data_IF_367062102990
#
_entry.id   IF_367062102990
#
_cell.length_a   1.000
_cell.length_b   1.000
_cell.length_c   1.000
_cell.angle_alpha   90.00
_cell.angle_beta   90.00
_cell.angle_gamma   90.00
#
_symmetry.space_group_name_H-M   'P 1'
#
loop_
_entity.id
_entity.type
_entity.pdbx_description
1 polymer ?
#
# COMPACT_ATOMS: atom_id res chain seq x y z
N UNK A 1 -1.89 -24.16 16.96
CA UNK A 1 -1.52 -22.80 15.48
C UNK A 1 -1.01 -21.88 16.33
N UNK A 2 -0.45 -20.67 15.30
CA UNK A 2 -0.16 -19.60 16.01
C UNK A 2 -1.45 -19.16 15.25
N UNK A 3 -2.07 -18.04 15.87
CA UNK A 3 -3.07 -16.79 15.76
C UNK A 3 -2.65 -15.62 15.01
N UNK A 4 -3.21 -15.84 13.92
CA UNK A 4 -3.04 -14.33 13.21
C UNK A 4 -3.83 -13.36 14.00
N UNK A 5 -3.56 -12.43 14.65
CA UNK A 5 -4.24 -11.16 15.54
C UNK A 5 -5.16 -9.99 14.46
N UNK A 6 -3.76 -9.47 13.29
CA UNK A 6 -4.68 -8.85 13.05
C UNK A 6 -4.44 -9.54 11.42
N UNK A 7 -5.17 -8.82 10.55
CA UNK A 7 -5.35 -9.77 8.84
C UNK A 7 -4.05 -8.92 8.11
N UNK A 8 -3.30 -9.67 7.35
CA UNK A 8 -2.26 -9.09 6.59
C UNK A 8 -2.76 -7.43 5.64
N UNK A 9 -3.80 -7.32 5.24
CA UNK A 9 -4.31 -6.22 4.54
C UNK A 9 -4.08 -5.19 5.17
N UNK A 10 -4.12 -5.25 6.55
CA UNK A 10 -4.40 -3.68 7.75
C UNK A 10 -2.93 -3.69 8.33
N UNK A 11 -1.44 -4.94 8.31
CA UNK A 11 -0.62 -4.77 8.16
C UNK A 11 0.57 -4.26 7.28
N UNK A 12 -0.14 -4.45 6.21
CA UNK A 12 0.20 -3.55 4.86
C UNK A 12 0.14 -2.23 4.56
N UNK A 13 -1.03 -1.52 5.20
CA UNK A 13 -1.39 -0.65 5.40
C UNK A 13 -0.18 0.87 5.84
N UNK A 14 -0.43 1.67 5.38
CA UNK A 14 0.63 2.42 5.90
C UNK A 14 0.58 2.64 7.62
N UNK A 15 1.64 3.57 8.21
CA UNK A 15 1.43 3.57 9.78
C UNK A 15 0.24 4.76 10.24
N UNK A 16 0.19 5.43 9.19
CA UNK A 16 -0.59 7.29 9.29
C UNK A 16 -2.39 6.29 9.39
N UNK A 17 -2.54 5.26 8.64
CA UNK A 17 -3.79 4.25 8.30
C UNK A 17 -3.85 3.64 9.18
N UNK A 18 -3.12 3.01 10.12
CA UNK A 18 -3.31 2.03 10.98
C UNK A 18 -2.49 0.62 10.89
N UNK A 19 -2.02 1.15 9.69
CA UNK A 19 -0.96 -0.36 9.45
C UNK A 19 0.37 -0.28 9.71
N UNK A 20 1.91 -1.29 9.66
CA UNK A 20 2.78 -1.16 9.98
C UNK A 20 3.70 -0.73 8.90
N UNK A 21 3.50 -0.59 7.82
CA UNK A 21 4.28 0.14 6.39
C UNK A 21 4.64 -1.02 5.38
N UNK A 22 4.41 -2.31 6.39
CA UNK A 22 4.99 -3.51 5.71
C UNK A 22 4.52 -3.58 3.55
N UNK A 23 5.51 -4.04 2.95
CA UNK A 23 4.92 -3.90 1.46
C UNK A 23 3.87 -5.15 1.43
N UNK A 24 2.98 -5.47 1.04
CA UNK A 24 1.91 -6.56 0.33
C UNK A 24 2.75 -6.97 -0.74
N UNK A 25 3.37 -8.49 -0.22
CA UNK A 25 4.17 -9.13 -1.05
C UNK A 25 3.30 -9.84 -2.41
N UNK A 26 2.43 -9.56 -2.36
CA UNK A 26 1.26 -10.41 -3.81
C UNK A 26 1.58 -9.03 -4.51
N UNK A 27 1.56 -7.96 -4.27
CA UNK A 27 1.54 -6.52 -5.18
C UNK A 27 3.21 -6.10 -5.39
N UNK A 28 4.08 -6.52 -4.62
CA UNK A 28 5.89 -6.72 -4.84
C UNK A 28 5.56 -8.07 -6.06
N UNK A 29 5.37 -8.54 -5.64
CA UNK A 29 5.57 -10.00 -6.91
C UNK A 29 4.78 -9.61 -7.89
N UNK A 30 3.65 -9.18 -8.53
CA UNK A 30 2.80 -8.45 -9.87
C UNK A 30 4.14 -7.30 -10.08
N UNK A 31 4.33 -6.79 -9.47
CA UNK A 31 5.40 -5.60 -9.83
C UNK A 31 6.78 -5.88 -10.46
N UNK A 32 7.16 -6.92 -10.35
CA UNK A 32 7.97 -7.34 -10.20
C UNK A 32 8.00 -8.53 -11.68
N UNK A 33 6.97 -9.22 -11.62
CA UNK A 33 6.56 -9.75 -12.96
C UNK A 33 5.93 -9.23 -13.89
N UNK A 34 5.72 -7.14 -13.55
CA UNK A 34 5.43 -6.45 -15.20
C UNK A 34 6.64 -5.92 -14.42
N UNK A 35 8.16 -6.11 -13.99
CA UNK A 35 9.30 -5.70 -14.94
C UNK A 35 9.58 -6.76 -15.78
N UNK A 36 9.01 -8.06 -15.55
CA UNK A 36 9.59 -8.71 -16.50
C UNK A 36 9.11 -8.73 -18.38
N UNK A 37 7.43 -8.47 -18.20
CA UNK A 37 6.62 -8.23 -19.22
C UNK A 37 6.94 -6.78 -19.55
N UNK A 38 7.47 -5.69 -18.96
CA UNK A 38 8.30 -4.39 -19.93
C UNK A 38 9.48 -4.90 -20.37
N UNK A 39 10.06 -6.20 -19.77
CA UNK A 39 11.46 -6.09 -20.61
C UNK A 39 11.34 -7.11 -21.86
N UNK A 40 10.34 -7.80 -21.60
CA UNK A 40 9.37 -8.27 -23.30
C UNK A 40 9.06 -6.95 -24.31
N UNK A 41 8.73 -6.25 -23.99
CA UNK A 41 8.56 -4.94 -24.54
C UNK A 41 9.45 -4.74 -26.02
N UNK A 42 10.45 -4.79 -25.44
CA UNK A 42 12.13 -4.79 -26.16
C UNK A 42 12.52 -5.50 -26.65
N UNK A 43 12.62 -6.04 -28.24
CA UNK A 43 13.00 -6.94 -28.82
C UNK A 43 14.78 -6.98 -29.07
N UNK A 44 15.04 -6.98 -27.29
CA UNK A 44 16.71 -7.09 -27.40
C UNK A 44 17.30 -8.85 -27.49
N UNK A 45 18.51 -8.46 -27.95
CA UNK A 45 19.30 -10.53 -28.20
C UNK A 45 19.57 -10.80 -26.51
N UNK A 46 18.82 -10.36 -25.77
CA UNK A 46 18.50 -11.49 -24.35
C UNK A 46 18.37 -12.93 -24.67
N UNK A 47 19.09 -13.78 -24.26
CA UNK A 47 18.98 -15.72 -23.62
C UNK A 47 17.70 -15.91 -23.89
N UNK A 48 16.93 -15.02 -22.53
CA UNK A 48 15.62 -15.57 -21.95
C UNK A 48 14.18 -15.44 -22.80
N UNK A 49 14.87 -14.03 -23.57
CA UNK A 49 13.81 -13.59 -24.70
C UNK A 49 13.53 -15.03 -25.59
N UNK A 50 15.26 -15.20 -26.12
CA UNK A 50 15.15 -16.55 -27.37
C UNK A 50 14.62 -17.46 -26.94
N UNK A 51 14.81 -17.82 -25.76
CA UNK A 51 13.93 -19.22 -25.06
C UNK A 51 12.57 -18.90 -25.11
N UNK A 52 11.93 -18.01 -24.58
CA UNK A 52 10.25 -18.08 -24.96
C UNK A 52 9.58 -17.89 -26.12
N UNK A 53 11.05 -17.44 -27.40
CA UNK A 53 10.55 -16.77 -29.00
C UNK A 53 10.54 -18.52 -28.91
N UNK A 54 11.52 -19.23 -28.96
CA UNK A 54 11.58 -20.76 -29.51
C UNK A 54 10.48 -21.76 -28.95
N UNK A 55 9.84 -20.98 -27.30
CA UNK A 55 9.01 -22.51 -26.47
C UNK A 55 7.72 -21.50 -26.93
N UNK A 56 6.96 -20.18 -27.01
CA UNK A 56 5.89 -19.73 -27.19
C UNK A 56 5.91 -18.83 -28.67
N UNK A 57 6.61 -18.53 -29.21
CA UNK A 57 6.43 -18.26 -30.53
C UNK A 57 6.90 -16.55 -30.67
N UNK A 58 7.32 -16.26 -31.77
CA UNK A 58 8.32 -14.81 -31.63
C UNK A 58 7.16 -13.82 -31.06
N UNK A 59 5.70 -13.85 -31.34
CA UNK A 59 4.50 -13.44 -31.26
C UNK A 59 4.72 -12.62 -29.37
N UNK A 60 5.80 -13.39 -28.82
CA UNK A 60 5.29 -13.04 -27.16
C UNK A 60 6.08 -11.88 -26.59
N UNK A 61 6.71 -11.25 -27.65
CA UNK A 61 7.64 -10.15 -27.99
C UNK A 61 7.13 -8.82 -28.02
N UNK A 62 6.95 -7.27 -28.02
CA UNK A 62 6.84 -6.49 -28.17
C UNK A 62 5.54 -6.07 -27.80
N UNK A 63 4.66 -6.87 -27.32
CA UNK A 63 3.30 -6.79 -26.92
C UNK A 63 2.99 -6.54 -25.52
N UNK A 64 2.09 -5.29 -24.90
CA UNK A 64 1.50 -4.41 -24.17
C UNK A 64 0.21 -5.82 -22.97
N UNK A 65 -0.20 -6.59 -24.25
CA UNK A 65 -0.91 -7.65 -23.81
C UNK A 65 -0.72 -8.73 -24.33
N UNK A 66 -0.50 -9.48 -23.40
CA UNK A 66 -0.38 -11.38 -23.96
C UNK A 66 -1.41 -12.15 -23.88
N UNK A 67 -2.53 -12.22 -25.26
CA UNK A 67 -3.54 -13.47 -24.74
C UNK A 67 -3.79 -14.32 -24.40
N UNK A 68 -4.71 -14.81 -24.22
CA UNK A 68 -4.44 -16.70 -23.78
C UNK A 68 -3.81 -17.77 -25.32
N UNK A 69 -3.43 -16.64 -26.61
CA UNK A 69 -2.83 -17.56 -27.27
C UNK A 69 -1.50 -17.73 -26.90
N UNK A 70 -0.90 -16.89 -26.04
CA UNK A 70 0.15 -16.90 -25.29
C UNK A 70 0.56 -17.97 -24.12
N UNK A 71 -0.51 -18.69 -23.78
CA UNK A 71 -0.52 -19.48 -22.67
C UNK A 71 -1.10 -20.94 -23.34
N UNK A 72 -0.38 -21.61 -23.77
CA UNK A 72 -0.36 -22.83 -24.22
C UNK A 72 -0.62 -24.02 -22.86
N UNK A 73 -1.36 -24.80 -22.91
CA UNK A 73 -1.66 -26.22 -22.27
C UNK A 73 -0.06 -26.11 -21.14
N UNK A 74 0.77 -26.26 -21.71
CA UNK A 74 2.11 -27.30 -21.64
C UNK A 74 3.05 -25.64 -21.09
N UNK A 75 2.65 -24.01 -20.70
CA UNK A 75 2.90 -23.32 -20.39
C UNK A 75 3.50 -23.52 -18.72
N UNK A 76 4.54 -23.09 -18.99
CA UNK A 76 5.41 -22.99 -16.85
C UNK A 76 4.54 -21.99 -16.63
N UNK A 77 4.32 -22.20 -15.17
CA UNK A 77 3.09 -21.63 -14.35
C UNK A 77 3.92 -20.03 -14.44
N UNK A 78 5.11 -19.91 -14.05
CA UNK A 78 5.68 -18.34 -14.14
C UNK A 78 5.48 -17.71 -15.50
N UNK A 79 5.42 -18.65 -16.32
CA UNK A 79 5.14 -17.92 -17.78
C UNK A 79 3.62 -17.64 -18.13
N UNK A 80 2.95 -18.24 -17.03
CA UNK A 80 1.26 -18.32 -16.82
C UNK A 80 0.98 -16.72 -16.35
N UNK A 81 1.92 -16.53 -15.20
CA UNK A 81 1.71 -15.27 -14.46
C UNK A 81 2.20 -14.08 -15.15
N UNK A 82 3.16 -14.27 -16.13
CA UNK A 82 3.52 -12.87 -16.99
C UNK A 82 2.56 -13.08 -17.36
N UNK A 83 1.82 -13.70 -18.57
CA UNK A 83 1.30 -13.55 -19.29
C UNK A 83 -0.20 -13.02 -18.94
N UNK A 84 -0.30 -12.86 -17.73
CA UNK A 84 -1.44 -12.80 -16.86
C UNK A 84 -1.02 -11.34 -16.43
N UNK A 85 -0.56 -10.58 -16.46
CA UNK A 85 0.10 -9.35 -16.38
C UNK A 85 -0.77 -8.40 -17.04
N UNK A 86 -1.59 -7.35 -16.66
CA UNK A 86 -3.04 -6.85 -16.98
C UNK A 86 -4.47 -7.26 -16.85
N UNK A 87 -4.28 -8.79 -16.99
CA UNK A 87 -5.65 -9.11 -16.76
C UNK A 87 -5.87 -9.87 -14.83
N UNK A 88 -4.32 -9.47 -14.51
CA UNK A 88 -4.53 -9.69 -12.83
C UNK A 88 -5.03 -9.34 -12.11
N UNK A 89 -6.05 -8.22 -12.22
CA UNK A 89 -6.32 -6.51 -10.86
C UNK A 89 -7.50 -6.73 -11.72
N UNK A 90 -8.49 -6.87 -12.79
CA UNK A 90 -9.55 -6.62 -13.12
C UNK A 90 -9.66 -5.03 -13.87
N UNK A 91 -8.51 -5.22 -14.71
CA UNK A 91 -8.81 -3.92 -15.69
C UNK A 91 -6.94 -4.07 -16.27
N UNK A 92 -6.93 -3.74 -17.44
CA UNK A 92 -5.34 -4.23 -18.46
C UNK A 92 -4.61 -2.88 -18.14
N UNK A 93 -4.34 -2.73 -17.03
CA UNK A 93 -3.64 -1.73 -15.69
C UNK A 93 -2.30 -1.49 -16.19
N UNK A 94 -1.90 -2.13 -17.03
CA UNK A 94 -0.56 -2.88 -17.49
C UNK A 94 -0.45 -2.12 -19.01
N UNK A 95 -1.43 -2.60 -19.81
CA UNK A 95 -1.25 -1.61 -20.90
C UNK A 95 -1.61 -0.28 -21.14
N UNK A 96 -2.47 0.23 -20.48
CA UNK A 96 -2.71 1.33 -19.95
C UNK A 96 -1.67 2.27 -19.33
N UNK A 97 -0.53 1.65 -18.92
CA UNK A 97 0.28 2.37 -17.77
C UNK A 97 1.55 1.99 -19.42
N UNK A 98 1.64 1.75 -20.48
CA UNK A 98 2.87 1.85 -21.37
C UNK A 98 2.27 2.51 -22.66
N UNK A 99 3.43 3.23 -23.16
CA UNK A 99 3.25 3.51 -24.34
C UNK A 99 4.32 3.50 -25.19
N UNK A 100 3.98 3.21 -26.81
CA UNK A 100 5.17 3.14 -27.84
C UNK A 100 5.24 4.76 -28.46
N UNK A 101 6.74 4.96 -28.17
CA UNK A 101 6.74 6.08 -28.91
C UNK A 101 7.67 5.80 -29.64
N UNK A 102 7.13 6.37 -30.81
CA UNK A 102 7.61 6.36 -32.40
C UNK A 102 8.36 7.20 -32.48
N UNK A 103 10.15 6.22 -33.29
CA UNK A 103 10.97 6.88 -33.87
C UNK A 103 10.97 6.78 -35.66
N UNK A 104 12.05 5.40 -35.79
CA UNK A 104 11.97 5.40 -37.19
C UNK A 104 10.78 4.67 -37.41
N UNK A 105 10.04 4.04 -36.72
CA UNK A 105 8.90 3.37 -37.06
C UNK A 105 8.96 1.30 -37.22
N UNK A 106 9.97 0.95 -37.49
CA UNK A 106 10.40 0.22 -37.27
C UNK A 106 10.18 -1.14 -36.52
N UNK A 107 9.61 -0.81 -35.42
CA UNK A 107 9.47 -1.77 -34.34
C UNK A 107 7.90 -1.74 -33.87
N UNK A 108 7.27 -0.61 -35.06
CA UNK A 108 5.68 -0.19 -34.71
C UNK A 108 5.27 -0.69 -35.35
N UNK A 109 4.36 -1.03 -34.96
CA UNK A 109 3.37 -2.03 -35.83
C UNK A 109 1.90 -0.89 -36.47
N UNK A 110 2.31 -1.10 -37.64
CA UNK A 110 1.12 0.14 -38.28
C UNK A 110 -0.39 0.22 -37.77
N UNK A 111 -1.09 -0.96 -37.44
CA UNK A 111 -2.42 -1.33 -37.02
C UNK A 111 -2.78 -1.28 -35.63
N UNK A 112 -1.67 -2.15 -34.68
CA UNK A 112 -2.03 -2.30 -33.42
C UNK A 112 -1.44 -1.62 -32.12
N UNK A 113 -0.65 -1.09 -32.81
CA UNK A 113 0.56 0.07 -31.67
C UNK A 113 -0.51 1.12 -31.76
N UNK A 114 -0.53 2.25 -30.56
CA UNK A 114 -1.14 3.05 -30.42
C UNK A 114 -0.14 4.10 -30.77
N UNK A 115 0.32 4.51 -32.16
CA UNK A 115 1.39 5.40 -32.15
C UNK A 115 0.81 6.74 -32.96
N UNK A 116 -0.55 7.01 -33.33
CA UNK A 116 -0.96 8.21 -33.89
C UNK A 116 -2.78 7.79 -33.63
N UNK A 117 -2.76 9.05 -32.29
CA UNK A 117 -3.89 9.76 -31.20
C UNK A 117 -3.72 8.47 -30.24
N UNK A 118 -4.85 8.54 -29.88
CA UNK A 118 -5.01 7.87 -28.58
C UNK A 118 -5.16 6.37 -28.59
N UNK A 119 -6.17 5.97 -29.30
CA UNK A 119 -6.40 4.14 -29.43
C UNK A 119 -5.84 3.88 -30.46
N UNK A 120 -5.26 2.78 -31.02
CA UNK A 120 -4.97 1.77 -32.55
C UNK A 120 -5.47 2.34 -33.29
N UNK A 121 -4.76 1.96 -34.66
CA UNK A 121 -5.66 2.31 -35.85
C UNK A 121 -6.45 1.26 -35.96
N UNK A 122 -6.74 0.39 -35.78
CA UNK A 122 -7.50 -0.94 -35.80
C UNK A 122 -8.61 -0.87 -35.24
N UNK A 123 -8.64 -0.31 -34.29
CA UNK A 123 -9.69 0.17 -33.50
C UNK A 123 -10.69 1.46 -34.06
N UNK A 124 -9.78 2.50 -34.40
CA UNK A 124 -10.27 3.60 -34.85
C UNK A 124 -10.91 3.13 -36.29
N UNK A 125 -10.38 2.67 -36.89
CA UNK A 125 -10.44 2.12 -38.75
C UNK A 125 -11.00 0.98 -38.64
N UNK A 126 -11.56 -0.37 -38.31
CA UNK A 126 -11.64 -0.93 -38.24
C UNK A 126 -12.67 -1.81 -39.47
N UNK A 127 -12.58 -1.15 -40.40
CA UNK A 127 -13.02 -1.59 -41.81
C UNK A 127 -12.22 -1.05 -42.48
N UNK A 128 -11.24 -0.31 -42.42
CA UNK A 128 -9.74 -0.31 -43.15
C UNK A 128 -8.85 -1.51 -43.04
N UNK A 129 -8.94 -2.06 -41.81
CA UNK A 129 -7.99 -3.01 -40.95
C UNK A 129 -8.49 -4.45 -41.77
N UNK A 130 -9.60 -4.29 -41.89
CA UNK A 130 -10.25 -5.83 -42.14
C UNK A 130 -10.32 -6.08 -43.44
N UNK A 131 -10.18 -5.28 -44.19
CA UNK A 131 -9.85 -5.54 -46.33
C UNK A 131 -8.14 -4.97 -46.37
N UNK A 132 -7.54 -4.51 -44.93
CA UNK A 132 -5.93 -4.55 -45.49
C UNK A 132 -5.19 -5.37 -45.40
N UNK A 133 -4.29 -6.25 -46.63
CA UNK A 133 -3.36 -7.15 -46.46
C UNK A 133 -2.20 -7.50 -45.76
N UNK A 134 -1.81 -5.81 -45.47
CA UNK A 134 -0.58 -5.71 -44.43
C UNK A 134 -0.82 -5.07 -42.91
N UNK A 135 -2.07 -6.17 -42.67
CA UNK A 135 -2.46 -5.99 -41.10
C UNK A 135 -1.22 -6.32 -39.60
N UNK A 136 -0.02 -6.84 -40.41
CA UNK A 136 1.34 -7.59 -39.67
C UNK A 136 2.57 -6.45 -39.58
N UNK A 137 2.64 -5.21 -40.49
CA UNK A 137 2.98 -4.38 -40.85
C UNK A 137 3.42 -3.54 -40.33
N UNK A 138 4.81 -3.05 -40.19
CA UNK A 138 5.33 -2.18 -39.38
C UNK A 138 5.36 -0.56 -40.15
N UNK A 139 5.20 0.51 -38.92
CA UNK A 139 5.04 2.11 -39.77
C UNK A 139 6.51 1.91 -40.87
N UNK A 140 7.26 1.32 -40.78
CA UNK A 140 8.40 1.68 -41.94
C UNK A 140 8.39 0.94 -42.73
N UNK A 141 7.77 -0.30 -42.86
CA UNK A 141 7.50 -0.95 -44.10
C UNK A 141 6.54 -0.05 -44.79
N UNK A 142 5.20 0.79 -44.18
CA UNK A 142 4.07 0.99 -45.36
C UNK A 142 4.41 2.32 -45.50
N UNK A 143 5.37 2.85 -44.99
CA UNK A 143 6.21 4.48 -45.25
C UNK A 143 7.34 4.51 -46.40
N UNK A 144 7.23 5.35 -47.33
CA UNK A 144 8.28 5.48 -48.32
C UNK A 144 9.01 5.86 -47.93
N UNK A 145 10.37 5.53 -47.64
CA UNK A 145 11.04 6.55 -46.93
C UNK A 145 11.77 7.64 -47.89
N UNK A 146 11.95 7.46 -49.16
CA UNK A 146 12.99 8.10 -50.01
C UNK A 146 12.34 8.99 -51.08
N UNK A 147 10.82 9.83 -50.37
CA UNK A 147 10.66 11.14 -51.22
C UNK A 147 10.81 12.73 -50.43
N UNK A 148 10.95 12.10 -49.59
CA UNK A 148 10.80 13.75 -48.75
C UNK A 148 9.32 13.86 -48.41
N UNK A 149 8.33 13.83 -48.71
CA UNK A 149 6.59 13.62 -48.19
C UNK A 149 6.68 12.25 -47.61
N UNK A 150 5.90 12.33 -47.06
CA UNK A 150 5.32 11.50 -45.97
C UNK A 150 4.27 10.33 -47.54
N UNK A 151 4.68 9.43 -48.00
CA UNK A 151 4.07 8.27 -48.74
C UNK A 151 3.80 7.01 -47.54
N UNK A 152 2.56 6.51 -48.34
CA UNK A 152 2.54 5.73 -47.70
C UNK A 152 1.71 4.88 -48.95
N UNK A 153 2.18 3.40 -48.82
CA UNK A 153 2.07 2.11 -49.31
C UNK A 153 1.11 0.96 -49.10
N UNK A 154 -0.20 1.92 -49.43
CA UNK A 154 -1.82 0.49 -48.93
C UNK A 154 -1.58 -0.30 -49.92
N UNK A 155 -1.91 -2.08 -49.57
CA UNK A 155 -2.86 -3.15 -50.22
C UNK A 155 -3.69 -3.53 -49.61
N UNK A 156 -4.89 -3.42 -50.11
CA UNK A 156 -5.83 -3.79 -50.10
C UNK A 156 -6.43 -5.19 -51.00
N UNK A 157 -7.37 -5.58 -50.55
CA UNK A 157 -7.80 -6.65 -50.65
C UNK A 157 -9.06 -7.03 -52.29
N UNK A 158 -9.84 -5.70 -51.96
CA UNK A 158 -10.34 -4.97 -53.04
C UNK A 158 -10.51 -3.41 -52.84
N UNK A 159 -11.12 -2.95 -54.58
CA UNK A 159 -11.16 -1.38 -54.28
C UNK A 159 -12.02 -1.05 -53.11
N UNK A 160 -11.62 0.12 -53.21
CA UNK A 160 -12.31 0.68 -51.88
C UNK A 160 -13.57 1.18 -52.00
N UNK A 161 -14.58 1.56 -51.69
CA UNK A 161 -15.79 2.20 -51.67
C UNK A 161 -15.63 3.54 -51.49
N UNK A 162 -16.61 4.69 -51.77
CA UNK A 162 -16.54 5.79 -51.52
C UNK A 162 -16.30 6.53 -49.83
N UNK A 163 -17.13 5.56 -49.58
CA UNK A 163 -17.25 5.90 -47.53
C UNK A 163 -16.08 4.88 -46.77
N UNK A 164 -15.34 4.24 -47.74
CA UNK A 164 -14.06 3.68 -47.39
C UNK A 164 -13.05 4.38 -47.42
N UNK A 165 -12.94 5.71 -49.19
CA UNK A 165 -11.81 6.43 -49.36
C UNK A 165 -12.65 7.42 -48.25
N UNK A 166 -13.08 7.99 -47.69
CA UNK A 166 -13.77 9.31 -46.98
C UNK A 166 -12.73 8.61 -45.50
N UNK A 167 -12.64 7.16 -45.13
CA UNK A 167 -12.24 6.78 -44.11
C UNK A 167 -9.95 6.76 -43.99
N UNK A 168 -10.14 6.94 -45.13
CA UNK A 168 -8.83 6.36 -45.80
C UNK A 168 -7.90 8.38 -45.76
N UNK A 169 -8.90 8.78 -45.92
CA UNK A 169 -8.36 10.40 -45.83
C UNK A 169 -8.06 11.09 -44.47
N UNK A 170 -9.49 10.48 -43.88
CA UNK A 170 -9.33 10.88 -42.08
C UNK A 170 -8.22 10.06 -41.61
N UNK A 171 -7.91 8.82 -42.05
CA UNK A 171 -6.68 8.08 -41.70
C UNK A 171 -5.09 8.91 -42.13
N UNK A 172 -5.27 9.01 -43.54
CA UNK A 172 -3.84 9.68 -43.85
C UNK A 172 -3.47 11.23 -43.43
N UNK A 173 -4.67 12.03 -42.61
CA UNK A 173 -5.05 13.54 -42.14
C UNK A 173 -4.23 13.09 -41.28
N UNK A 174 -4.57 11.85 -40.46
CA UNK A 174 -4.22 11.44 -38.51
C UNK A 174 -2.38 11.21 -38.84
N UNK A 175 -2.32 9.90 -39.64
CA UNK A 175 -0.94 9.83 -40.04
C UNK A 175 -0.06 10.76 -39.76
N UNK A 176 -0.22 11.62 -41.00
CA UNK A 176 0.52 12.78 -41.66
C UNK A 176 0.56 13.62 -40.38
N UNK A 177 -0.23 13.73 -39.45
CA UNK A 177 0.32 15.12 -38.76
C UNK A 177 1.41 14.27 -37.24
N UNK A 178 2.03 12.97 -37.97
CA UNK A 178 2.89 12.77 -36.75
C UNK A 178 4.46 12.55 -37.34
N UNK A 179 5.46 13.09 -36.34
CA UNK A 179 6.56 13.55 -36.40
C UNK A 179 7.19 12.17 -36.43
N UNK A 180 8.29 11.82 -36.92
CA UNK A 180 9.25 10.73 -37.02
C UNK A 180 11.09 11.21 -36.86
N UNK A 181 11.48 10.08 -36.38
CA UNK A 181 12.71 10.54 -36.02
C UNK A 181 13.68 9.64 -36.59
N UNK A 182 15.14 9.44 -36.62
CA UNK A 182 15.95 8.54 -37.19
C UNK A 182 16.52 7.53 -35.47
N UNK A 183 15.88 8.23 -34.50
CA UNK A 183 15.96 7.13 -33.52
C UNK A 183 15.11 5.83 -33.34
N UNK A 184 15.73 4.57 -32.68
CA UNK A 184 14.66 3.63 -32.95
C UNK A 184 13.50 3.64 -31.59
N UNK A 185 12.16 3.11 -32.19
CA UNK A 185 11.26 3.08 -31.65
C UNK A 185 11.37 2.47 -30.44
N UNK A 186 11.22 3.21 -29.14
CA UNK A 186 10.97 3.00 -27.85
C UNK A 186 9.88 2.43 -26.95
N UNK A 187 9.92 2.11 -25.73
CA UNK A 187 8.84 2.13 -24.83
C UNK A 187 8.98 2.66 -24.04
N UNK A 188 7.73 3.52 -23.72
CA UNK A 188 7.75 4.76 -22.62
C UNK A 188 6.52 4.50 -21.33
N UNK A 189 6.64 5.13 -20.84
CA UNK A 189 5.56 4.93 -19.74
C UNK A 189 4.66 6.09 -19.47
N UNK A 190 3.25 6.30 -19.28
CA UNK A 190 2.30 7.35 -18.88
C UNK A 190 2.18 7.54 -17.12
N UNK A 191 2.01 8.28 -16.63
CA UNK A 191 1.69 9.81 -17.56
C UNK A 191 3.14 10.48 -17.99
N UNK A 192 4.04 10.23 -17.48
CA UNK A 192 5.55 10.91 -18.07
C UNK A 192 5.95 9.91 -19.22
N UNK A 193 5.86 10.70 -20.32
CA UNK A 193 6.08 10.22 -21.22
C UNK A 193 8.12 10.17 -21.47
N UNK A 194 8.41 8.95 -21.49
CA UNK A 194 9.63 8.30 -21.56
C UNK A 194 10.30 8.33 -20.15
N UNK A 195 10.24 7.77 -18.97
CA UNK A 195 10.56 7.49 -17.92
C UNK A 195 10.84 6.36 -17.99
N UNK A 196 11.87 5.86 -17.64
CA UNK A 196 11.95 3.90 -17.13
C UNK A 196 11.33 3.83 -16.50
N UNK A 197 11.15 2.20 -16.74
CA UNK A 197 10.17 1.39 -15.62
C UNK A 197 10.90 1.20 -14.93
N UNK A 198 10.26 1.45 -12.85
CA UNK A 198 10.70 1.50 -12.09
C UNK A 198 9.66 0.21 -10.91
N UNK A 199 10.28 -0.64 -10.51
CA UNK A 199 9.60 -1.96 -9.73
C UNK A 199 8.40 -1.13 -8.46
N UNK A 200 9.06 0.32 -8.03
CA UNK A 200 8.66 1.52 -7.08
C UNK A 200 7.66 2.02 -7.77
N UNK A 201 7.57 2.89 -8.84
CA UNK A 201 6.15 2.92 -9.22
C UNK A 201 5.13 2.27 -9.69
N UNK A 202 5.55 0.77 -10.23
CA UNK A 202 4.76 0.33 -10.44
C UNK A 202 4.07 0.02 -9.29
N UNK A 203 5.14 -0.73 -7.89
CA UNK A 203 4.40 -0.96 -6.96
C UNK A 203 2.96 0.03 -6.52
N UNK A 204 3.35 1.04 -6.13
CA UNK A 204 2.39 2.33 -5.59
C UNK A 204 1.61 2.16 -6.63
N UNK A 205 1.09 2.49 -8.07
CA UNK A 205 0.11 1.63 -8.97
C UNK A 205 -0.79 0.28 -8.89
N UNK A 206 -0.10 -0.22 -8.87
CA UNK A 206 -0.81 -2.04 -8.51
C UNK A 206 -1.50 -1.81 -7.05
N UNK A 207 -0.74 -1.25 -6.21
CA UNK A 207 -1.20 -1.08 -4.74
C UNK A 207 -2.30 -0.34 -4.93
N UNK A 208 -2.29 0.68 -5.34
CA UNK A 208 -3.66 1.78 -5.71
C UNK A 208 -5.22 1.55 -6.31
N UNK A 209 -4.94 0.32 -7.11
CA UNK A 209 -5.55 -0.05 -8.11
C UNK A 209 -6.29 -1.85 -6.97
N UNK A 210 -5.60 -2.33 -5.92
CA UNK A 210 -5.77 -3.58 -5.56
C UNK A 210 -6.15 -3.43 -3.78
N UNK A 211 -5.56 -1.78 -3.00
CA UNK A 211 -6.15 -1.82 -2.03
C UNK A 211 -7.30 -1.53 -1.50
N UNK A 212 -7.79 -2.38 -0.23
CA UNK A 212 -8.80 -2.24 0.17
C UNK A 212 -9.10 -1.28 0.37
N UNK A 213 -10.76 -0.15 -0.40
CA UNK A 213 -10.90 0.91 0.56
C UNK A 213 -11.03 0.64 1.89
N UNK A 214 -10.13 0.81 2.91
CA UNK A 214 -10.01 1.22 4.43
C UNK A 214 -9.65 2.37 4.26
N UNK A 215 -11.05 3.22 4.41
CA UNK A 215 -10.86 4.45 4.81
C UNK A 215 -10.97 4.40 6.74
N UNK A 216 -9.55 5.36 7.13
CA UNK A 216 -9.47 5.64 8.85
C UNK A 216 -9.75 7.11 8.70
N UNK A 217 -10.74 7.17 9.98
CA UNK A 217 -11.10 9.02 10.29
C UNK A 217 -9.62 9.53 10.63
N UNK A 218 -9.76 11.02 10.09
CA UNK A 218 -8.94 11.47 9.97
C UNK A 218 -7.99 11.61 11.47
N UNK A 219 -8.70 11.79 12.45
CA UNK A 219 -8.59 12.02 13.81
C UNK A 219 -8.00 10.48 14.58
N UNK A 220 -8.10 9.46 13.57
CA UNK A 220 -7.60 8.21 14.31
C UNK A 220 -6.37 8.01 13.54
N UNK A 221 -6.53 8.12 12.29
CA UNK A 221 -5.38 8.60 11.77
C UNK A 221 -3.87 9.70 12.17
N UNK A 222 -4.59 10.28 12.89
CA UNK A 222 -3.57 11.05 13.86
C UNK A 222 -2.80 10.37 15.22
N UNK A 223 -3.87 9.61 15.63
CA UNK A 223 -3.66 8.22 16.95
C UNK A 223 -2.86 7.88 16.39
N UNK A 224 -2.58 7.01 15.71
CA UNK A 224 -1.96 6.46 14.44
C UNK A 224 -0.75 6.79 14.49
N UNK A 225 -0.34 8.17 13.98
CA UNK A 225 0.75 8.55 13.94
C UNK A 225 1.49 8.70 14.96
N UNK A 226 0.80 9.14 16.04
CA UNK A 226 1.04 9.40 17.40
C UNK A 226 1.53 8.62 18.09
N UNK A 227 1.18 7.69 17.99
CA UNK A 227 1.23 6.10 18.98
C UNK A 227 3.22 5.93 18.25
N UNK A 228 3.26 6.04 17.13
CA UNK A 228 4.44 5.38 16.73
C UNK A 228 5.89 6.82 16.68
N UNK A 229 5.20 8.05 16.30
CA UNK A 229 6.11 9.07 17.05
C UNK A 229 6.84 9.04 18.04
N UNK A 230 5.97 9.02 19.39
CA UNK A 230 6.21 8.78 20.54
C UNK A 230 8.13 8.19 21.04
N UNK A 231 8.28 9.40 22.25
CA UNK A 231 9.12 8.04 22.62
C UNK A 231 9.03 7.01 23.27
N UNK A 232 8.15 6.15 23.29
CA UNK A 232 7.89 4.73 23.74
C UNK A 232 8.40 4.04 23.07
N UNK A 233 9.09 2.94 23.91
CA UNK A 233 9.50 1.91 23.16
C UNK A 233 9.08 0.89 22.31
N UNK A 234 9.56 0.36 20.97
CA UNK A 234 8.63 -0.04 19.95
C UNK A 234 7.57 -1.32 19.99
N UNK A 235 7.96 -1.80 21.23
CA UNK A 235 7.30 -3.16 21.93
C UNK A 235 5.77 -2.58 22.59
N UNK A 236 6.11 -1.46 23.24
CA UNK A 236 4.56 -0.98 23.66
C UNK A 236 3.81 -0.13 23.00
N UNK A 237 4.33 0.87 21.64
CA UNK A 237 3.87 1.14 20.30
C UNK A 237 3.22 0.07 20.06
N UNK A 238 3.89 -1.04 19.54
CA UNK A 238 3.26 -2.22 19.33
C UNK A 238 2.19 -3.21 19.61
N UNK A 239 2.41 -2.64 20.96
CA UNK A 239 1.05 -3.11 21.57
C UNK A 239 0.11 -2.55 21.64
N UNK A 240 0.37 -0.71 21.62
CA UNK A 240 -1.16 -0.06 21.34
C UNK A 240 -1.40 0.00 20.20
N UNK A 241 -0.86 -0.49 18.83
CA UNK A 241 -1.62 -0.65 17.82
C UNK A 241 -1.89 -1.63 18.06
N UNK A 242 -1.94 -2.75 18.35
CA UNK A 242 -3.05 -4.37 18.22
C UNK A 242 -4.09 -4.06 19.46
N UNK A 243 -3.94 -2.81 20.40
CA UNK A 243 -5.23 -2.86 21.37
C UNK A 243 -5.91 -1.70 20.52
N UNK A 244 -5.54 -0.50 19.63
CA UNK A 244 -6.38 0.30 18.85
C UNK A 244 -7.04 -0.42 17.63
N UNK A 245 -6.35 -1.85 17.49
CA UNK A 245 -7.21 -2.56 16.17
C UNK A 245 -8.52 -3.41 17.28
N UNK A 246 -7.88 -3.80 18.54
CA UNK A 246 -9.07 -4.99 19.24
C UNK A 246 -9.00 -6.02 19.06
N UNK A 247 -7.31 -5.99 18.96
CA UNK A 247 -6.43 -7.60 18.39
C UNK A 247 -5.43 -7.92 19.88
N UNK A 248 -5.85 -7.75 20.73
CA UNK A 248 -5.22 -7.61 22.09
C UNK A 248 -5.91 -9.45 23.00
N UNK A 249 -5.61 -10.01 23.53
CA UNK A 249 -6.03 -11.22 24.00
C UNK A 249 -6.66 -10.75 25.32
N UNK A 250 -7.83 -10.14 24.90
CA UNK A 250 -8.61 -10.24 26.21
C UNK A 250 -9.47 -11.54 26.30
N UNK A 251 -10.03 -11.71 27.67
CA UNK A 251 -10.91 -12.60 27.80
C UNK A 251 -11.94 -12.69 26.60
N UNK A 252 -12.91 -11.52 26.64
CA UNK A 252 -13.79 -11.41 25.72
C UNK A 252 -13.45 -11.83 23.63
N UNK A 253 -12.35 -11.62 23.43
CA UNK A 253 -11.43 -11.72 22.35
C UNK A 253 -11.14 -13.12 22.24
N UNK A 254 -10.66 -13.67 23.20
CA UNK A 254 -10.58 -15.24 23.21
C UNK A 254 -11.33 -15.95 23.21
N UNK A 255 -12.74 -15.76 23.52
CA UNK A 255 -13.99 -16.31 23.36
C UNK A 255 -14.26 -16.08 22.15
N UNK A 256 -14.34 -15.07 21.72
CA UNK A 256 -14.88 -14.91 20.05
C UNK A 256 -14.06 -15.33 18.89
N UNK A 257 -13.02 -15.88 19.69
CA UNK A 257 -11.81 -16.44 18.84
C UNK A 257 -12.23 -17.98 18.88
N UNK A 258 -13.11 -18.73 19.56
CA UNK A 258 -13.38 -20.01 19.93
C UNK A 258 -11.93 -21.02 20.32
N UNK A 259 -10.80 -19.45 21.51
CA UNK A 259 -9.89 -20.23 22.11
C UNK A 259 -10.29 -20.50 23.44
N UNK A 260 -11.27 -20.01 24.18
CA UNK A 260 -11.75 -20.39 25.31
C UNK A 260 -13.21 -20.64 25.18
N UNK A 261 -13.57 -21.52 26.10
CA UNK A 261 -14.97 -21.77 26.09
C UNK A 261 -15.90 -20.77 27.09
N UNK A 262 -17.23 -20.54 26.95
CA UNK A 262 -17.94 -19.17 26.77
C UNK A 262 -18.33 -19.81 28.42
N UNK A 263 -18.37 -20.73 29.09
CA UNK A 263 -18.84 -21.47 30.50
C UNK A 263 -17.50 -21.55 31.15
N UNK A 264 -16.20 -21.39 30.76
CA UNK A 264 -14.92 -21.44 31.74
C UNK A 264 -14.47 -20.37 32.90
N UNK A 265 -14.38 -20.65 34.16
CA UNK A 265 -14.21 -19.94 34.85
C UNK A 265 -14.39 -18.55 34.78
N UNK A 266 -14.90 -17.60 35.17
CA UNK A 266 -15.49 -16.19 35.04
C UNK A 266 -14.46 -15.37 35.68
N UNK A 267 -13.12 -15.99 35.50
CA UNK A 267 -12.16 -15.24 35.92
C UNK A 267 -12.25 -13.46 35.73
N UNK A 268 -12.83 -12.64 36.24
CA UNK A 268 -12.86 -11.87 35.98
C UNK A 268 -11.16 -11.11 36.10
N UNK A 269 -10.87 -10.35 35.33
CA UNK A 269 -9.63 -10.33 35.26
C UNK A 269 -9.44 -8.34 36.01
N UNK A 270 -8.25 -7.98 36.31
CA UNK A 270 -8.06 -6.68 36.70
C UNK A 270 -8.95 -6.41 38.49
N UNK A 271 -10.06 -6.07 37.80
CA UNK A 271 -10.76 -5.65 38.99
C UNK A 271 -11.96 -6.48 39.85
N UNK A 272 -11.85 -8.03 38.77
CA UNK A 272 -12.87 -9.21 39.48
C UNK A 272 -14.12 -9.21 39.16
N UNK A 273 -14.70 -8.23 38.71
CA UNK A 273 -16.51 -7.72 39.02
C UNK A 273 -17.37 -8.23 37.29
N UNK A 274 -16.22 -7.41 36.46
CA UNK A 274 -16.76 -7.64 34.96
C UNK A 274 -16.41 -8.31 33.97
N UNK A 275 -16.82 -8.90 33.31
CA UNK A 275 -16.38 -9.49 31.92
C UNK A 275 -15.15 -8.59 30.99
N UNK A 276 -14.01 -9.31 30.91
CA UNK A 276 -12.60 -8.49 30.38
C UNK A 276 -12.45 -8.32 28.72
N UNK A 277 -13.67 -7.17 28.91
CA UNK A 277 -13.30 -6.46 27.22
C UNK A 277 -11.97 -5.26 26.84
N UNK A 278 -11.99 -4.85 25.89
CA UNK A 278 -10.51 -3.85 26.27
C UNK A 278 -11.02 -2.66 26.67
N UNK A 279 -11.98 -2.15 26.31
CA UNK A 279 -12.70 -1.08 27.07
C UNK A 279 -13.10 -1.07 28.90
N UNK A 280 -13.75 -2.16 29.16
CA UNK A 280 -13.45 -2.41 30.34
C UNK A 280 -12.13 -2.53 31.01
N UNK A 281 -11.19 -3.15 30.53
CA UNK A 281 -9.61 -3.51 30.69
C UNK A 281 -9.15 -2.17 31.31
N UNK A 282 -9.02 -1.02 30.00
CA UNK A 282 -8.50 -0.02 29.73
C UNK A 282 -8.87 1.23 29.87
N UNK A 283 -10.15 1.23 29.86
CA UNK A 283 -10.79 2.55 30.38
C UNK A 283 -11.52 2.80 31.85
N UNK A 284 -12.81 1.68 31.24
CA UNK A 284 -13.65 1.22 32.87
C UNK A 284 -13.78 0.64 33.77
N UNK A 285 -12.64 -0.07 34.17
CA UNK A 285 -12.25 -1.13 35.17
C UNK A 285 -11.77 -0.21 36.40
N UNK A 286 -12.49 -0.24 37.57
CA UNK A 286 -12.14 0.48 38.68
C UNK A 286 -10.76 1.58 38.95
N UNK A 287 -9.66 0.08 38.75
CA UNK A 287 -8.26 0.44 39.09
C UNK A 287 -7.69 0.98 37.85
N UNK A 288 -8.47 0.91 36.75
CA UNK A 288 -7.61 1.88 34.93
C UNK A 288 -8.15 3.14 35.54
N UNK A 289 -9.61 3.13 36.04
CA UNK A 289 -10.19 4.60 36.52
C UNK A 289 -9.46 5.63 36.92
N UNK A 290 -9.27 4.86 38.13
CA UNK A 290 -8.37 5.70 39.06
C UNK A 290 -6.97 6.11 38.52
N UNK A 291 -6.30 5.11 38.04
CA UNK A 291 -5.08 5.41 37.42
C UNK A 291 -5.12 6.55 36.17
N UNK A 292 -6.19 6.64 35.69
CA UNK A 292 -5.96 7.66 34.50
C UNK A 292 -6.60 8.91 35.29
N UNK A 293 -7.08 9.22 36.43
CA UNK A 293 -7.54 10.54 37.15
C UNK A 293 -6.13 10.73 38.05
N UNK A 294 -5.44 9.67 38.64
CA UNK A 294 -4.35 10.34 39.09
C UNK A 294 -3.38 10.99 38.21
N UNK A 295 -3.00 10.26 36.63
CA UNK A 295 -2.44 10.15 35.56
C UNK A 295 -2.84 12.01 34.75
N UNK A 296 -4.06 12.07 35.01
CA UNK A 296 -4.78 13.20 34.42
C UNK A 296 -4.34 14.79 35.52
N UNK A 297 -4.47 13.90 36.70
CA UNK A 297 -4.24 15.15 37.74
C UNK A 297 -2.15 15.10 37.55
N UNK A 298 -2.21 14.21 37.60
CA UNK A 298 -0.43 14.35 37.61
C UNK A 298 0.18 15.49 36.37
N UNK A 299 -0.83 15.15 35.13
CA UNK A 299 -0.37 16.06 34.05
C UNK A 299 -1.01 17.76 33.89
N UNK A 300 -1.57 17.64 35.45
CA UNK A 300 -3.12 19.12 35.14
C UNK A 300 -3.76 19.37 33.83
N UNK A 301 -4.22 18.42 33.48
CA UNK A 301 -5.08 18.07 32.13
C UNK A 301 -6.59 18.07 32.84
N UNK A 302 -7.97 18.41 32.45
CA UNK A 302 -8.82 17.83 32.79
C UNK A 302 -9.37 16.36 32.56
N UNK A 303 -9.53 15.65 33.53
CA UNK A 303 -9.82 13.90 33.48
C UNK A 303 -11.69 13.82 32.76
N UNK A 304 -11.69 13.53 31.45
CA UNK A 304 -13.23 13.60 30.88
C UNK A 304 -13.31 11.59 30.69
N UNK A 305 -14.45 11.10 31.27
CA UNK A 305 -14.36 9.88 30.99
C UNK A 305 -14.67 9.47 29.35
N UNK A 306 -13.44 9.02 28.73
CA UNK A 306 -13.80 8.65 27.57
C UNK A 306 -14.64 7.68 26.94
N UNK A 307 -15.01 7.48 25.89
CA UNK A 307 -16.05 6.80 25.09
C UNK A 307 -15.18 5.48 24.26
N UNK A 308 -13.98 5.90 24.15
CA UNK A 308 -13.59 4.19 23.61
C UNK A 308 -12.12 5.01 23.86
N UNK A 309 -11.18 4.14 23.13
CA UNK A 309 -9.65 4.22 23.43
C UNK A 309 -8.90 5.11 22.72
N UNK A 310 -9.75 5.26 20.58
CA UNK A 310 -9.14 6.67 20.53
C UNK A 310 -9.32 7.88 20.93
N UNK A 311 -10.50 7.91 22.14
CA UNK A 311 -11.03 9.43 22.82
C UNK A 311 -9.79 9.91 23.90
N UNK A 312 -9.21 8.82 24.70
CA UNK A 312 -8.23 9.07 25.66
C UNK A 312 -7.19 9.68 25.09
N UNK A 313 -6.67 8.92 24.10
CA UNK A 313 -5.55 9.62 23.13
C UNK A 313 -5.66 10.45 22.36
N UNK A 314 -6.58 10.86 21.80
CA UNK A 314 -6.86 12.09 21.22
C UNK A 314 -7.18 13.40 22.20
N UNK A 315 -7.62 13.44 23.60
CA UNK A 315 -7.69 13.95 24.88
C UNK A 315 -5.99 14.92 24.71
N UNK A 316 -5.36 13.93 25.03
CA UNK A 316 -3.95 13.88 25.97
C UNK A 316 -3.30 14.57 24.36
N UNK A 317 -3.17 14.12 23.10
CA UNK A 317 -3.04 14.43 21.60
C UNK A 317 -3.46 16.03 21.98
N UNK A 318 -4.48 16.37 22.12
CA UNK A 318 -4.73 17.95 22.12
C UNK A 318 -4.70 18.70 23.05
N UNK A 319 -4.56 18.13 24.51
CA UNK A 319 -3.98 18.83 25.21
C UNK A 319 -2.44 18.88 25.57
N UNK A 320 -1.94 18.41 24.32
CA UNK A 320 -0.24 18.81 24.13
C UNK A 320 0.14 19.73 23.30
N UNK A 321 1.02 20.75 23.20
CA UNK A 321 1.48 21.60 22.24
C UNK A 321 2.19 20.85 21.09
N UNK A 322 2.70 21.58 20.22
CA UNK A 322 3.44 20.76 19.12
C UNK A 322 4.54 20.46 19.66
N UNK A 323 5.13 20.73 20.83
CA UNK A 323 6.45 20.22 21.44
C UNK A 323 6.30 19.16 22.19
N UNK A 324 5.13 19.18 23.13
CA UNK A 324 4.73 17.61 24.13
C UNK A 324 4.07 17.00 24.07
N UNK A 325 3.43 16.98 22.36
CA UNK A 325 1.88 15.93 22.52
C UNK A 325 2.78 14.51 22.31
N UNK A 326 3.62 14.58 21.61
CA UNK A 326 4.41 13.18 21.59
C UNK A 326 5.13 12.18 22.93
N UNK A 327 5.54 12.76 23.89
CA UNK A 327 5.51 12.70 25.16
C UNK A 327 4.31 12.36 25.81
N UNK A 328 3.33 13.62 25.94
CA UNK A 328 2.05 13.19 26.50
C UNK A 328 1.42 11.39 26.04
N UNK A 329 1.50 11.71 24.40
CA UNK A 329 1.17 9.99 23.90
C UNK A 329 1.94 8.90 24.34
N UNK A 330 3.28 9.18 25.08
CA UNK A 330 4.25 8.34 25.36
C UNK A 330 4.03 7.90 26.83
N UNK A 331 3.48 8.48 28.03
CA UNK A 331 2.82 8.78 28.63
C UNK A 331 1.13 7.43 28.79
N UNK A 332 0.31 8.30 27.78
CA UNK A 332 -0.74 7.51 27.21
C UNK A 332 -0.24 5.61 26.78
N UNK A 333 0.62 5.70 26.27
CA UNK A 333 1.22 4.20 25.91
C UNK A 333 1.62 3.46 27.30
N UNK A 334 2.31 4.24 27.87
CA UNK A 334 2.84 3.62 29.17
C UNK A 334 1.68 2.85 30.31
N UNK A 335 0.51 3.85 30.51
CA UNK A 335 -0.69 3.79 31.06
C UNK A 335 -1.30 2.52 30.73
N UNK A 336 -1.60 2.44 29.43
CA UNK A 336 -1.58 0.89 28.88
C UNK A 336 -1.19 0.18 29.34
N UNK A 337 -0.20 0.28 28.67
CA UNK A 337 1.23 -1.18 28.90
C UNK A 337 1.03 -1.93 30.37
N UNK A 338 0.92 -0.22 31.71
CA UNK A 338 1.39 -1.02 32.39
C UNK A 338 -0.08 -1.61 33.46
N UNK A 339 -1.42 -1.39 32.64
CA UNK A 339 -2.70 -1.85 33.13
C UNK A 339 -2.32 -3.04 32.22
N UNK A 340 -1.51 -3.32 31.34
CA UNK A 340 -1.54 -4.90 30.70
C UNK A 340 -0.44 -5.96 31.40
N UNK A 341 0.40 -5.32 32.20
CA UNK A 341 1.35 -5.95 32.76
C UNK A 341 0.92 -6.14 33.72
N UNK A 342 -0.32 -5.90 34.86
CA UNK A 342 -0.92 -5.45 36.00
C UNK A 342 -1.55 -6.85 35.88
N UNK A 343 -2.53 -6.78 34.93
CA UNK A 343 -3.57 -7.80 34.65
C UNK A 343 -2.62 -8.93 33.88
N UNK A 344 -1.92 -9.24 33.73
CA UNK A 344 -0.85 -10.27 33.43
C UNK A 344 -0.56 -10.97 34.54
N UNK A 345 -0.06 -10.23 35.76
CA UNK A 345 0.75 -10.46 36.55
C UNK A 345 -0.49 -10.86 37.54
N UNK A 346 -1.57 -10.58 38.17
CA UNK A 346 -2.23 -11.09 38.37
C UNK A 346 -2.86 -12.17 38.28
N UNK A 347 -3.30 -12.18 37.06
CA UNK A 347 -3.50 -13.77 36.61
C UNK A 347 -3.12 -14.95 36.33
N UNK A 348 -1.36 -14.59 36.00
CA UNK A 348 -0.48 -15.65 35.92
C UNK A 348 1.00 -15.83 36.94
N UNK A 349 1.30 -14.91 37.37
CA UNK A 349 1.95 -14.57 38.65
C UNK A 349 1.54 -14.36 40.28
N UNK A 350 0.03 -14.41 40.35
CA UNK A 350 -0.35 -14.04 41.42
C UNK A 350 0.05 -12.50 42.28
N UNK A 351 0.18 -11.45 41.28
CA UNK A 351 0.85 -10.70 41.30
C UNK A 351 -0.70 -9.64 41.88
N UNK A 352 -0.25 -9.06 42.68
CA UNK A 352 -1.08 -7.76 42.94
C UNK A 352 -0.53 -6.54 42.85
N UNK A 353 -1.43 -5.35 42.24
CA UNK A 353 -0.85 -3.75 42.68
C UNK A 353 -1.74 -3.05 43.05
N UNK A 354 -1.45 -2.24 43.33
CA UNK A 354 -2.69 -0.55 44.27
C UNK A 354 -2.18 -0.07 42.92
N UNK A 355 -3.58 1.04 42.81
CA UNK A 355 -3.14 2.30 42.04
C UNK A 355 -1.25 3.06 42.21
N UNK A 356 -1.71 3.05 43.22
CA UNK A 356 -0.27 4.23 43.57
C UNK A 356 0.86 3.50 43.11
N UNK A 357 0.99 2.10 43.35
CA UNK A 357 2.37 1.81 42.61
C UNK A 357 2.40 1.67 40.92
N UNK A 358 0.95 1.59 40.62
CA UNK A 358 0.51 1.55 38.85
C UNK A 358 0.76 3.26 38.33
N UNK A 359 0.96 4.11 39.45
CA UNK A 359 0.81 5.29 38.47
C UNK A 359 2.46 5.44 39.26
N UNK A 360 3.24 5.37 40.18
CA UNK A 360 4.38 5.41 39.75
C UNK A 360 5.73 4.54 39.51
N UNK A 361 4.59 3.00 38.93
CA UNK A 361 5.87 2.75 37.81
C UNK A 361 5.42 3.36 36.20
N UNK A 362 4.35 3.74 35.96
CA UNK A 362 4.00 4.90 34.91
C UNK A 362 4.95 5.96 34.93
N UNK A 363 5.43 6.42 36.02
CA UNK A 363 6.02 8.22 36.17
C UNK A 363 7.61 7.36 36.14
N UNK A 364 8.20 6.68 36.38
CA UNK A 364 9.18 5.98 36.68
C UNK A 364 9.53 5.69 35.22
N UNK A 365 8.81 4.82 33.95
CA UNK A 365 8.94 4.23 32.90
C UNK A 365 9.07 5.42 32.04
N UNK A 366 8.09 6.04 32.00
CA UNK A 366 8.41 7.68 31.18
C UNK A 366 9.09 8.23 31.01
N UNK A 367 9.74 8.83 32.10
CA UNK A 367 11.00 9.17 32.78
C UNK A 367 12.24 8.25 32.21
N UNK A 368 12.60 6.87 32.11
CA UNK A 368 13.04 6.55 31.83
C UNK A 368 13.59 6.56 30.22
N UNK A 369 12.08 6.72 29.63
CA UNK A 369 12.30 6.75 28.30
C UNK A 369 12.06 7.91 27.85
N UNK A 370 11.87 8.71 28.45
CA UNK A 370 12.03 10.59 27.75
C UNK A 370 14.33 10.45 28.11
N UNK A 371 14.38 10.23 29.04
CA UNK A 371 15.92 10.46 29.36
C UNK A 371 16.57 9.33 28.13
N UNK A 372 16.33 8.36 27.75
CA UNK A 372 16.84 8.16 26.55
C UNK A 372 17.15 7.99 25.27
N UNK A 373 16.31 9.15 25.10
CA UNK A 373 16.32 10.06 24.10
C UNK A 373 16.86 11.41 23.88
N UNK A 374 16.76 11.97 25.16
CA UNK A 374 16.97 13.75 25.21
C UNK A 374 18.42 13.67 25.16
N UNK A 375 19.31 14.31 24.66
CA UNK A 375 20.55 14.70 24.04
C UNK A 375 21.22 16.07 24.46
N UNK A 376 20.50 16.98 25.63
CA UNK A 376 20.96 17.76 25.90
C UNK A 376 20.31 18.07 27.70
N UNK A 377 19.47 18.17 27.93
CA UNK A 377 19.45 18.10 29.15
C UNK A 377 18.51 16.92 29.78
N UNK A 378 18.66 16.94 31.18
CA UNK A 378 18.56 16.11 32.48
C UNK A 378 17.94 16.26 32.96
N UNK A 379 16.28 15.73 33.17
CA UNK A 379 15.57 16.18 34.22
C UNK A 379 15.58 14.95 35.10
N UNK A 380 15.66 15.43 36.23
CA UNK A 380 15.81 14.73 37.66
C UNK A 380 14.23 13.81 37.78
N UNK A 381 14.32 12.13 37.81
CA UNK A 381 12.94 11.80 38.06
C UNK A 381 12.14 12.60 39.38
N UNK A 382 12.88 13.19 40.58
CA UNK A 382 11.96 14.22 40.81
C UNK A 382 10.93 15.56 40.44
N UNK A 383 12.03 15.58 39.21
CA UNK A 383 11.06 16.94 38.31
C UNK A 383 10.27 16.57 37.72
N UNK A 384 10.46 15.15 36.99
CA UNK A 384 9.58 14.85 36.28
C UNK A 384 8.24 14.57 37.11
N UNK A 385 8.48 13.94 38.15
CA UNK A 385 7.34 13.49 38.84
C UNK A 385 6.11 14.67 39.54
N UNK A 386 6.96 15.67 39.78
CA UNK A 386 6.29 17.08 39.99
C UNK A 386 5.75 17.84 38.81
N UNK A 387 6.51 18.03 38.02
CA UNK A 387 6.49 19.36 36.48
C UNK A 387 6.50 18.43 35.14
N UNK A 388 6.03 17.32 35.15
CA UNK A 388 6.38 16.35 33.79
C UNK A 388 6.43 17.46 32.55
N UNK A 389 4.97 18.46 32.39
CA UNK A 389 5.22 19.01 31.38
C UNK A 389 6.44 20.05 30.94
N UNK A 390 7.16 20.60 32.01
CA UNK A 390 8.17 21.28 32.20
C UNK A 390 9.56 20.63 31.49
N UNK A 391 9.08 19.09 31.94
CA UNK A 391 10.11 18.43 31.27
C UNK A 391 10.65 18.09 30.33
N UNK A 392 8.80 17.87 29.74
CA UNK A 392 8.69 17.87 28.50
C UNK A 392 9.42 18.38 27.31
N UNK A 393 8.91 19.86 27.82
CA UNK A 393 9.41 20.83 27.44
C UNK A 393 11.28 21.23 26.80
N UNK A 394 11.92 20.62 27.84
CA UNK A 394 13.27 20.68 27.99
C UNK A 394 13.68 19.69 26.85
#
# INVERSE_FOLDING_TARGET
>A
KKISWIKWDIVCLPKKKGGLDVRDVRVVNISLLAKWHWQLLFDDEAVWKEVLKSKYGTRVVGRPELGEECKPWFASLWWKDICSIGCNLNHNWFSQCVIKILGNGMCTSFWWDTWAGEISLKDRFPRLFSISTQKDSSVAELRCPNSGLQVWSFVWRRGLFEWEQASLNELMESINMVSFSDADDRWGRRPEKGAAFTVKSTYRNVYSLSAPAFEVEPWHASIFNAIWKSPAPSKVSGFVWQLLHSRVPTRNNLVTRRILDVGGDSSYALCGEEMETELHLFLYCEIALLVWMEIFSWLDVPFCLPHNLFSIFNCLLGAGDYKIRYGMIMICNSVVWTLWRCRNSILFDNGRGTVADLVEAIKVSTWKWWMSRATTSHCLLYEWCVEPRLCLLR
#
